data_IF_973078915828
#
_entry.id   IF_973078915828
#
_cell.length_a   1.000
_cell.length_b   1.000
_cell.length_c   1.000
_cell.angle_alpha   90.00
_cell.angle_beta   90.00
_cell.angle_gamma   90.00
#
_symmetry.space_group_name_H-M   'P 1'
#
loop_
_entity.id
_entity.type
_entity.pdbx_description
1 polymer ?
#
# COMPACT_ATOMS: atom_id res chain seq x y z
N UNK A 1 29.61 8.50 -22.70
CA UNK A 1 28.58 8.93 -23.72
C UNK A 1 27.49 9.36 -23.32
N UNK A 2 26.52 10.85 -22.88
CA UNK A 2 25.54 11.24 -22.82
C UNK A 2 24.21 10.56 -24.06
N UNK A 3 23.98 10.01 -23.76
CA UNK A 3 22.84 10.36 -25.32
C UNK A 3 21.33 11.23 -24.66
N UNK A 4 21.30 12.15 -25.81
CA UNK A 4 20.58 13.27 -25.52
C UNK A 4 18.95 12.81 -25.73
N UNK A 5 18.63 13.75 -24.16
CA UNK A 5 17.19 13.29 -24.18
C UNK A 5 16.32 13.92 -25.16
N UNK A 6 15.36 13.80 -25.74
CA UNK A 6 14.31 14.28 -26.70
C UNK A 6 12.93 15.17 -25.71
N UNK A 7 12.93 16.60 -26.12
CA UNK A 7 11.66 17.24 -25.36
C UNK A 7 10.43 16.48 -25.63
N UNK A 8 10.16 15.48 -24.34
CA UNK A 8 8.80 14.39 -24.28
C UNK A 8 9.00 13.39 -23.41
N UNK A 9 10.38 13.17 -23.07
CA UNK A 9 10.38 11.69 -22.32
C UNK A 9 9.82 11.78 -21.52
N UNK A 10 9.09 11.27 -20.80
CA UNK A 10 8.14 11.06 -19.66
C UNK A 10 9.74 10.21 -19.09
N UNK A 11 10.65 10.79 -17.66
CA UNK A 11 11.29 10.18 -16.68
C UNK A 11 10.28 9.03 -16.04
N UNK A 12 10.64 8.24 -16.75
CA UNK A 12 9.66 6.78 -15.97
C UNK A 12 10.64 6.24 -14.65
N UNK A 13 10.29 6.64 -13.76
CA UNK A 13 11.32 5.96 -12.31
C UNK A 13 11.55 5.01 -12.55
N UNK A 14 12.91 4.14 -11.70
CA UNK A 14 13.83 3.26 -11.92
C UNK A 14 12.51 2.71 -11.34
N UNK A 15 12.17 0.91 -11.78
CA UNK A 15 11.39 0.03 -12.12
C UNK A 15 11.87 -1.21 -11.07
N UNK A 16 12.12 -1.84 -10.20
CA UNK A 16 12.24 -3.14 -9.43
C UNK A 16 11.21 -4.13 -9.32
N UNK A 17 11.90 -5.21 -9.51
CA UNK A 17 11.60 -6.85 -9.29
C UNK A 17 12.14 -7.45 -8.24
N UNK A 18 11.28 -7.91 -7.49
CA UNK A 18 11.66 -9.17 -6.22
C UNK A 18 11.45 -10.51 -7.04
N UNK A 19 12.46 -11.44 -7.53
CA UNK A 19 12.50 -12.49 -8.04
C UNK A 19 12.46 -13.72 -7.28
N UNK A 20 11.64 -14.24 -7.12
CA UNK A 20 11.56 -16.05 -6.66
C UNK A 20 11.98 -17.10 -7.26
N UNK A 21 13.18 -17.62 -7.57
CA UNK A 21 13.17 -18.97 -8.07
C UNK A 21 12.62 -19.81 -7.36
N UNK A 22 12.39 -20.85 -7.85
CA UNK A 22 12.15 -22.48 -7.71
C UNK A 22 12.96 -23.13 -7.01
N UNK A 23 14.55 -23.21 -7.98
CA UNK A 23 15.67 -23.57 -7.71
C UNK A 23 16.73 -22.53 -7.45
N UNK A 24 17.71 -23.08 -6.13
CA UNK A 24 18.49 -21.96 -5.99
C UNK A 24 19.62 -21.87 -7.82
N UNK A 25 20.00 -20.39 -7.30
CA UNK A 25 20.75 -20.21 -8.79
C UNK A 25 21.63 -19.12 -8.35
N UNK A 26 23.06 -20.02 -9.27
CA UNK A 26 24.50 -18.77 -8.83
C UNK A 26 24.69 -18.18 -9.62
N UNK A 27 24.68 -16.73 -9.56
CA UNK A 27 25.25 -15.73 -10.48
C UNK A 27 26.35 -14.88 -9.49
N UNK A 28 27.04 -14.26 -10.60
CA UNK A 28 27.97 -13.00 -10.19
C UNK A 28 27.20 -11.96 -9.75
N UNK A 29 27.54 -11.55 -8.76
CA UNK A 29 26.92 -9.59 -8.66
C UNK A 29 26.56 -9.32 -9.57
N UNK A 30 25.89 -8.28 -10.09
CA UNK A 30 25.47 -7.13 -10.83
C UNK A 30 25.17 -7.98 -12.64
N UNK A 31 25.32 -9.12 -12.56
CA UNK A 31 25.15 -10.16 -13.89
C UNK A 31 23.24 -9.36 -14.31
N UNK A 32 23.67 -9.45 -15.95
CA UNK A 32 22.38 -8.99 -16.44
C UNK A 32 21.22 -10.59 -16.24
N UNK A 33 20.16 -9.83 -16.10
CA UNK A 33 18.87 -10.66 -16.11
C UNK A 33 18.50 -10.72 -17.56
N UNK A 34 17.19 -11.47 -17.84
CA UNK A 34 16.41 -11.71 -19.26
C UNK A 34 15.20 -12.13 -18.67
N UNK A 35 14.07 -11.78 -18.56
CA UNK A 35 12.97 -12.75 -18.20
C UNK A 35 12.48 -12.66 -19.53
N UNK A 36 12.23 -14.02 -20.30
CA UNK A 36 11.20 -14.69 -20.86
C UNK A 36 10.29 -15.71 -20.82
N UNK A 37 8.96 -15.70 -21.45
CA UNK A 37 8.06 -16.64 -21.74
C UNK A 37 8.24 -17.56 -22.41
N UNK A 38 8.86 -18.29 -22.33
CA UNK A 38 9.50 -19.56 -23.48
C UNK A 38 8.14 -20.57 -23.53
N UNK A 39 6.96 -21.01 -23.01
CA UNK A 39 5.99 -21.24 -23.21
C UNK A 39 4.85 -20.97 -24.15
N UNK A 40 5.17 -19.92 -24.36
CA UNK A 40 4.23 -19.19 -25.65
C UNK A 40 4.12 -20.11 -26.55
N UNK A 41 3.22 -20.17 -27.48
CA UNK A 41 3.07 -20.83 -28.77
C UNK A 41 3.93 -20.39 -29.75
N UNK A 42 4.69 -21.61 -30.39
CA UNK A 42 5.84 -21.02 -31.28
C UNK A 42 5.30 -20.36 -32.67
N UNK A 43 4.24 -20.64 -33.25
CA UNK A 43 3.97 -20.18 -34.02
C UNK A 43 3.29 -18.80 -34.11
N UNK A 44 3.08 -18.43 -32.49
CA UNK A 44 3.13 -16.83 -32.44
C UNK A 44 4.13 -15.57 -33.27
N UNK A 45 3.76 -15.18 -33.84
CA UNK A 45 4.79 -14.00 -33.87
C UNK A 45 4.70 -12.68 -33.23
N UNK A 46 4.88 -12.88 -31.84
CA UNK A 46 4.86 -12.37 -30.98
C UNK A 46 6.13 -12.02 -29.85
N UNK A 47 6.97 -11.23 -29.37
CA UNK A 47 8.35 -10.97 -28.90
C UNK A 47 7.99 -11.44 -27.17
N UNK A 48 9.15 -12.59 -27.05
CA UNK A 48 9.55 -13.87 -25.70
C UNK A 48 9.58 -13.39 -24.96
N UNK A 49 10.95 -12.00 -24.93
CA UNK A 49 11.30 -11.23 -23.62
C UNK A 49 10.62 -10.30 -23.57
N UNK A 50 10.50 -10.55 -21.73
CA UNK A 50 9.37 -9.96 -21.38
C UNK A 50 10.30 -8.53 -20.70
N UNK A 51 11.26 -8.63 -20.00
CA UNK A 51 12.08 -7.78 -19.09
C UNK A 51 13.33 -8.20 -19.19
N UNK A 52 14.42 -7.24 -19.35
CA UNK A 52 15.68 -6.82 -19.06
C UNK A 52 16.23 -6.39 -18.07
N UNK A 53 17.20 -6.48 -17.04
CA UNK A 53 17.22 -6.16 -15.82
C UNK A 53 18.89 -6.05 -15.65
N UNK A 54 19.51 -5.84 -14.42
CA UNK A 54 20.63 -5.96 -13.71
C UNK A 54 20.33 -6.03 -12.20
N UNK A 55 21.29 -7.32 -11.57
CA UNK A 55 20.90 -8.17 -10.72
C UNK A 55 21.71 -7.03 -9.38
N UNK A 56 20.33 -6.57 -8.96
CA UNK A 56 21.11 -5.27 -7.56
C UNK A 56 21.51 -5.88 -6.78
N UNK A 57 21.09 -7.14 -5.59
CA UNK A 57 20.85 -7.45 -3.99
C UNK A 57 20.54 -8.87 -4.37
N UNK A 58 20.97 -9.41 -3.77
CA UNK A 58 20.93 -11.32 -3.45
C UNK A 58 20.42 -11.28 -2.20
N UNK A 59 18.95 -11.97 -2.05
CA UNK A 59 18.28 -12.27 -0.82
C UNK A 59 19.11 -14.12 -0.71
N UNK A 60 19.68 -14.28 0.54
CA UNK A 60 19.39 -15.76 0.65
C UNK A 60 18.73 -15.86 1.70
N UNK A 61 18.22 -16.83 1.56
CA UNK A 61 17.78 -17.30 2.84
C UNK A 61 18.37 -18.00 3.67
N UNK A 62 18.39 -17.60 5.13
CA UNK A 62 19.54 -17.83 5.86
C UNK A 62 18.80 -18.43 7.23
N UNK A 63 18.65 -19.67 6.41
CA UNK A 63 18.97 -20.93 7.78
C UNK A 63 18.52 -22.42 7.40
N UNK A 64 18.98 -23.62 7.87
CA UNK A 64 18.99 -24.69 7.20
C UNK A 64 17.58 -25.22 6.90
N UNK A 65 16.65 -24.27 8.44
CA UNK A 65 15.18 -24.73 8.00
C UNK A 65 14.36 -23.98 7.22
N UNK A 66 14.82 -23.25 6.69
CA UNK A 66 13.87 -22.49 6.04
C UNK A 66 14.03 -22.06 4.46
N UNK A 67 14.64 -22.61 4.15
CA UNK A 67 14.93 -23.03 2.67
C UNK A 67 13.40 -23.72 1.68
N UNK A 68 12.60 -23.91 2.35
CA UNK A 68 11.13 -24.12 1.96
C UNK A 68 9.72 -23.29 2.37
N UNK A 69 10.24 -22.61 3.62
CA UNK A 69 9.04 -21.89 4.60
C UNK A 69 9.14 -20.34 4.00
N UNK A 70 7.20 -19.94 3.28
CA UNK A 70 7.03 -18.39 3.29
C UNK A 70 7.79 -17.39 4.55
N UNK A 71 8.08 -18.37 5.71
CA UNK A 71 8.82 -17.53 6.53
C UNK A 71 10.35 -16.75 6.53
N UNK A 72 11.20 -17.79 6.08
CA UNK A 72 12.85 -17.19 6.08
C UNK A 72 12.94 -16.10 4.49
N UNK A 73 12.20 -15.96 3.94
CA UNK A 73 11.78 -14.70 2.42
C UNK A 73 11.63 -13.71 3.05
N UNK A 74 10.49 -13.54 3.84
CA UNK A 74 10.14 -12.73 4.39
C UNK A 74 11.24 -12.21 5.59
N UNK A 75 11.46 -12.29 6.41
CA UNK A 75 12.17 -12.01 7.48
C UNK A 75 13.61 -10.98 6.38
N UNK A 76 14.52 -12.12 5.73
CA UNK A 76 15.34 -11.59 4.76
C UNK A 76 14.82 -10.21 3.88
N UNK A 77 13.54 -10.46 3.60
CA UNK A 77 12.95 -9.12 2.91
C UNK A 77 12.38 -8.06 3.43
N UNK A 78 11.98 -7.75 4.94
CA UNK A 78 11.82 -7.00 5.65
C UNK A 78 12.61 -5.78 5.37
N UNK A 79 14.17 -6.06 5.20
CA UNK A 79 14.67 -4.72 4.97
C UNK A 79 14.34 -3.74 3.48
N UNK A 80 13.16 -4.61 2.41
CA UNK A 80 12.86 -3.83 1.64
C UNK A 80 11.67 -2.99 2.02
N UNK A 81 11.24 -2.04 2.25
CA UNK A 81 9.85 -1.34 2.73
C UNK A 81 8.72 -1.20 1.31
N UNK A 82 8.69 -2.25 1.10
CA UNK A 82 8.03 -2.69 -0.05
C UNK A 82 6.66 -2.63 0.88
N UNK A 83 5.72 -1.71 -0.19
CA UNK A 83 3.89 -1.46 0.49
C UNK A 83 3.09 -1.60 -0.72
N UNK A 84 1.55 -1.57 -0.30
CA UNK A 84 0.95 -1.73 -1.21
C UNK A 84 0.29 -0.53 -0.49
N UNK A 85 -0.25 1.02 -1.52
CA UNK A 85 -1.49 1.55 -0.85
C UNK A 85 -2.54 1.20 -0.79
N UNK A 86 -3.22 0.79 0.08
CA UNK A 86 -4.76 1.23 0.45
C UNK A 86 -5.58 2.15 0.71
N UNK A 87 -6.68 2.39 -0.01
CA UNK A 87 -7.32 3.19 0.19
C UNK A 87 -9.16 2.57 0.93
N UNK A 88 -9.45 2.89 1.41
CA UNK A 88 -11.06 2.70 2.02
C UNK A 88 -11.65 4.37 2.33
N UNK A 89 -12.89 3.76 1.77
CA UNK A 89 -13.35 5.29 1.42
C UNK A 89 -15.33 5.08 2.35
N UNK A 90 -15.26 5.90 2.94
CA UNK A 90 -16.45 6.47 4.03
C UNK A 90 -17.35 6.86 3.59
N UNK A 91 -18.25 7.80 4.50
CA UNK A 91 -19.59 8.73 4.23
C UNK A 91 -19.19 9.03 5.70
N UNK A 92 -19.50 10.28 5.68
CA UNK A 92 -20.01 11.15 7.43
C UNK A 92 -21.78 10.98 7.03
N UNK A 93 -21.83 10.17 7.87
CA UNK A 93 -23.49 10.34 8.42
C UNK A 93 -24.20 11.37 8.84
N UNK A 94 -23.58 11.75 10.05
CA UNK A 94 -24.44 12.95 10.99
C UNK A 94 -23.32 13.22 11.94
N UNK A 95 -23.18 14.56 11.68
CA UNK A 95 -21.95 15.60 12.92
C UNK A 95 -23.07 15.49 14.06
N UNK A 96 -22.01 15.39 15.48
CA UNK A 96 -22.47 14.98 16.69
C UNK A 96 -21.96 16.51 17.38
N UNK A 97 -21.20 17.56 16.87
CA UNK A 97 -20.14 18.41 17.29
C UNK A 97 -19.71 18.94 15.97
N UNK A 98 -19.27 20.38 16.35
CA UNK A 98 -17.78 21.06 15.35
C UNK A 98 -16.70 20.07 15.29
N UNK A 99 -16.07 18.93 16.30
CA UNK A 99 -15.01 18.02 16.43
C UNK A 99 -15.00 16.90 16.16
N UNK A 100 -16.77 16.39 16.08
CA UNK A 100 -17.06 14.68 16.16
C UNK A 100 -17.57 14.45 15.28
N UNK A 101 -18.18 13.42 14.44
CA UNK A 101 -18.44 12.65 13.56
C UNK A 101 -19.05 11.50 13.77
N UNK A 102 -20.23 10.68 13.14
CA UNK A 102 -20.37 9.87 13.04
C UNK A 102 -20.21 9.33 12.12
N UNK A 103 -19.76 8.50 11.15
CA UNK A 103 -19.19 8.19 9.85
C UNK A 103 -19.89 6.63 9.74
N UNK A 104 -19.77 5.84 8.54
CA UNK A 104 -20.35 4.76 8.14
C UNK A 104 -19.83 4.32 6.90
N UNK A 105 -20.17 2.58 6.28
CA UNK A 105 -19.56 2.37 4.96
C UNK A 105 -17.89 2.46 4.64
N UNK A 106 -16.83 2.35 5.44
CA UNK A 106 -16.16 2.51 5.55
C UNK A 106 -15.40 0.45 6.20
N UNK A 107 -16.32 0.44 7.16
CA UNK A 107 -15.81 -0.95 7.59
C UNK A 107 -17.03 -1.95 7.60
N UNK A 108 -16.91 -3.56 7.55
CA UNK A 108 -18.08 -3.93 7.56
C UNK A 108 -18.38 -4.18 9.73
N UNK A 109 -19.88 -4.63 9.62
CA UNK A 109 -19.54 -4.70 11.61
C UNK A 109 -19.01 -6.33 11.90
N UNK A 110 -18.58 -7.07 11.42
CA UNK A 110 -17.17 -8.01 11.64
C UNK A 110 -15.84 -7.33 11.71
N UNK A 111 -15.72 -5.86 11.54
CA UNK A 111 -14.27 -5.36 11.50
C UNK A 111 -13.65 -5.24 12.96
N UNK A 112 -12.88 -5.65 13.51
CA UNK A 112 -12.05 -5.34 14.51
C UNK A 112 -11.59 -4.20 14.38
N UNK A 113 -12.06 -3.20 14.59
CA UNK A 113 -11.75 -1.73 14.71
C UNK A 113 -10.72 -1.37 15.66
N UNK A 114 -10.46 -1.70 16.60
CA UNK A 114 -9.01 -1.88 17.62
C UNK A 114 -7.94 -1.13 16.46
N UNK A 115 -7.77 -2.08 15.19
CA UNK A 115 -6.27 -1.96 14.47
C UNK A 115 -6.38 -0.61 13.58
N UNK A 116 -7.84 -0.25 13.82
CA UNK A 116 -8.10 1.27 13.11
C UNK A 116 -7.95 2.52 13.81
N UNK A 117 -8.11 2.44 14.88
CA UNK A 117 -8.29 3.37 16.46
C UNK A 117 -7.01 4.23 16.22
N UNK A 118 -6.90 5.61 16.21
CA UNK A 118 -5.75 6.63 15.89
C UNK A 118 -5.38 6.52 14.57
N UNK A 119 -5.71 6.14 13.71
CA UNK A 119 -6.08 6.52 12.38
C UNK A 119 -6.41 7.61 11.54
N UNK A 120 -5.80 8.57 10.86
CA UNK A 120 -6.37 9.53 10.23
C UNK A 120 -6.70 9.07 9.31
N UNK A 121 -8.00 9.77 8.94
CA UNK A 121 -8.98 10.01 7.74
C UNK A 121 -9.30 11.59 7.03
N UNK A 122 -9.50 11.50 6.13
CA UNK A 122 -9.51 13.00 5.14
C UNK A 122 -11.22 12.78 4.84
N UNK A 123 -11.56 14.49 4.67
CA UNK A 123 -12.68 14.37 4.37
C UNK A 123 -12.53 14.85 2.99
N UNK A 124 -14.15 14.87 2.29
CA UNK A 124 -13.74 15.56 0.73
C UNK A 124 -13.18 16.47 0.41
N UNK A 125 -13.26 17.65 1.56
CA UNK A 125 -12.72 18.94 1.42
C UNK A 125 -11.15 19.10 2.06
N UNK A 126 -10.91 17.77 2.31
CA UNK A 126 -9.41 18.05 2.79
C UNK A 126 -9.28 18.15 4.30
N UNK A 127 -9.96 18.35 5.27
CA UNK A 127 -10.29 18.60 6.36
C UNK A 127 -9.38 16.81 7.41
N UNK A 128 -8.80 17.30 7.59
CA UNK A 128 -7.83 15.73 8.75
C UNK A 128 -8.23 15.81 9.87
N UNK A 129 -9.03 14.10 10.19
CA UNK A 129 -9.74 13.74 11.72
C UNK A 129 -9.44 12.51 11.64
N UNK A 130 -9.38 11.78 13.21
CA UNK A 130 -8.48 10.77 13.81
C UNK A 130 -10.13 9.62 14.17
N UNK A 131 -9.55 8.46 13.60
CA UNK A 131 -11.15 7.52 13.89
C UNK A 131 -10.81 7.02 15.44
N UNK A 132 -11.59 7.84 16.54
CA UNK A 132 -11.96 7.92 17.95
C UNK A 132 -12.48 6.21 18.02
N UNK A 133 -13.29 5.59 17.50
CA UNK A 133 -13.32 4.43 17.91
C UNK A 133 -14.81 3.41 17.12
N UNK A 134 -15.60 2.83 17.47
CA UNK A 134 -17.11 2.18 17.26
C UNK A 134 -18.09 3.17 17.97
N UNK A 135 -19.37 3.06 16.75
CA UNK A 135 -20.85 3.75 17.36
C UNK A 135 -21.30 2.53 17.29
N UNK A 136 -22.13 2.49 18.26
CA UNK A 136 -23.08 0.80 18.21
C UNK A 136 -22.45 -0.29 17.56
N UNK A 137 -23.33 -1.04 16.81
CA UNK A 137 -23.55 -2.46 16.09
C UNK A 137 -23.50 -2.45 14.31
N UNK A 138 -23.66 -1.45 13.93
CA UNK A 138 -23.51 -1.21 12.41
C UNK A 138 -22.24 -0.99 11.95
N UNK A 139 -20.86 -1.50 12.11
CA UNK A 139 -19.89 -0.53 11.77
C UNK A 139 -19.87 0.66 11.17
N UNK A 140 -20.26 1.48 12.26
CA UNK A 140 -20.54 2.50 11.92
C UNK A 140 -19.29 3.06 13.16
N UNK A 141 -18.79 4.20 12.95
CA UNK A 141 -17.34 4.56 13.94
C UNK A 141 -17.55 5.91 13.84
N UNK A 142 -16.90 6.55 15.32
CA UNK A 142 -16.37 8.07 15.47
C UNK A 142 -15.25 8.48 15.00
N UNK A 143 -15.31 9.82 14.54
CA UNK A 143 -14.04 10.88 13.77
C UNK A 143 -13.70 11.98 14.58
N UNK A 144 -12.98 11.77 15.03
CA UNK A 144 -12.34 13.54 15.81
C UNK A 144 -11.73 13.71 15.36
N UNK A 145 -12.07 15.43 15.04
CA UNK A 145 -11.09 16.41 14.71
C UNK A 145 -10.18 17.00 15.38
N UNK A 146 -9.19 17.62 14.53
CA UNK A 146 -8.01 18.23 15.78
C UNK A 146 -8.61 19.81 15.41
N UNK A 147 -9.29 20.59 14.88
CA UNK A 147 -9.43 21.81 14.47
C UNK A 147 -11.31 21.23 14.26
N UNK A 148 -11.79 22.67 14.96
CA UNK A 148 -13.36 22.50 14.68
C UNK A 148 -14.04 23.29 13.26
N UNK A 149 -14.58 22.11 12.53
CA UNK A 149 -15.22 21.98 11.22
C UNK A 149 -16.22 23.45 11.32
N UNK A 150 -16.21 24.23 10.43
CA UNK A 150 -17.03 24.92 10.45
C UNK A 150 -18.37 24.49 9.45
N UNK A 151 -19.76 25.42 10.23
CA UNK A 151 -20.86 24.72 9.76
C UNK A 151 -21.03 24.77 8.10
N UNK A 152 -20.82 25.90 7.86
CA UNK A 152 -20.69 25.94 6.42
C UNK A 152 -19.94 24.67 5.52
N UNK A 153 -18.74 24.10 6.46
CA UNK A 153 -18.25 23.03 5.82
C UNK A 153 -19.13 22.01 5.71
N UNK A 154 -19.55 21.38 6.95
CA UNK A 154 -20.02 20.71 7.64
C UNK A 154 -21.98 20.39 6.42
N UNK A 155 -21.90 21.29 5.89
CA UNK A 155 -23.25 21.38 4.96
C UNK A 155 -22.89 20.81 2.92
N UNK A 156 -21.44 20.79 3.11
CA UNK A 156 -20.95 20.80 1.88
C UNK A 156 -21.63 19.03 1.60
N UNK A 157 -21.68 18.57 0.43
CA UNK A 157 -21.53 17.56 -0.09
C UNK A 157 -20.40 16.93 -0.14
N UNK A 158 -19.35 17.55 0.02
CA UNK A 158 -17.75 16.92 -0.38
C UNK A 158 -17.55 17.13 0.85
N UNK A 159 -17.86 17.33 1.69
CA UNK A 159 -17.43 17.28 3.46
C UNK A 159 -18.40 15.55 4.03
N UNK A 160 -19.50 15.21 3.21
CA UNK A 160 -19.58 13.85 3.51
C UNK A 160 -18.42 12.67 3.14
N UNK A 161 -18.33 13.32 1.97
CA UNK A 161 -17.34 12.16 1.73
C UNK A 161 -15.65 12.12 2.74
N UNK A 162 -14.94 10.37 3.21
CA UNK A 162 -14.47 10.13 3.79
C UNK A 162 -13.41 9.21 3.35
N UNK A 163 -12.16 9.26 3.02
CA UNK A 163 -11.31 8.78 2.78
C UNK A 163 -10.06 8.25 3.94
N UNK A 164 -9.48 6.94 3.87
CA UNK A 164 -8.74 6.66 4.83
C UNK A 164 -7.61 5.83 4.29
N UNK A 165 -6.10 6.69 3.84
CA UNK A 165 -4.97 5.63 3.04
C UNK A 165 -4.16 5.71 3.97
N UNK A 166 -3.10 4.34 3.63
CA UNK A 166 -2.75 3.70 4.53
C UNK A 166 -2.11 2.51 3.67
N UNK A 167 -0.39 2.31 4.42
CA UNK A 167 0.46 1.65 3.52
C UNK A 167 0.72 0.15 3.96
N UNK A 168 -0.09 -0.80 3.62
CA UNK A 168 0.38 -2.25 4.04
C UNK A 168 1.63 -2.86 3.61
N UNK A 169 2.09 -3.30 4.50
CA UNK A 169 3.80 -3.47 4.03
C UNK A 169 3.89 -5.25 3.75
N UNK A 170 4.70 -5.15 2.35
CA UNK A 170 4.80 -7.43 2.40
C UNK A 170 5.20 -8.10 3.13
N UNK A 171 6.59 -7.47 3.85
CA UNK A 171 7.28 -8.70 4.67
C UNK A 171 7.47 -7.90 5.93
N UNK A 172 5.92 -6.74 6.55
CA UNK A 172 6.01 -6.39 7.49
C UNK A 172 5.77 -7.76 8.87
N UNK A 173 6.50 -8.07 9.70
CA UNK A 173 6.45 -9.40 10.71
C UNK A 173 4.62 -9.53 11.46
N UNK A 174 4.36 -8.00 11.43
CA UNK A 174 2.80 -7.99 11.85
C UNK A 174 2.26 -7.81 10.63
N UNK A 175 1.08 -8.86 10.44
CA UNK A 175 0.30 -8.58 9.18
C UNK A 175 -0.82 -7.96 9.50
N UNK A 176 -1.21 -7.74 10.46
CA UNK A 176 -1.79 -6.53 10.53
C UNK A 176 -1.85 -4.73 10.61
N UNK A 177 -0.03 -4.44 10.52
CA UNK A 177 0.70 -3.82 10.61
C UNK A 177 0.27 -2.76 9.65
N UNK A 178 -0.65 -1.38 9.59
CA UNK A 178 -1.49 -0.51 8.96
C UNK A 178 -0.38 0.88 9.39
N UNK A 179 0.33 1.51 8.10
CA UNK A 179 1.08 2.95 8.62
C UNK A 179 0.20 3.71 7.73
N UNK A 180 0.21 5.08 8.46
CA UNK A 180 -0.23 6.11 7.63
C UNK A 180 1.52 6.92 7.72
N UNK A 181 1.90 7.53 6.13
CA UNK A 181 2.53 8.64 6.76
C UNK A 181 1.77 10.31 7.02
N UNK A 182 2.03 10.44 8.09
CA UNK A 182 1.42 12.11 8.44
C UNK A 182 2.67 12.75 7.72
N UNK A 183 1.95 13.76 6.52
CA UNK A 183 2.51 14.74 5.89
C UNK A 183 3.34 15.50 6.91
N UNK A 184 4.45 15.61 6.66
CA UNK A 184 4.97 16.47 7.82
C UNK A 184 6.34 16.78 7.06
#
# INVERSE_FOLDING_TARGET
AAAGSKPGDVVVPPQYALLTFDQPVTAPEKSLLIGARLDADIHQNSCRLAFHGKLIDLVYATGPGDAGSSSGAASACSKFRIYKNKERNGVVERWTNEYEAVCKGMFKKETDMTLFQNMEVKTGTGIVGVIAGTFGKSGKFKVSFRTAVPKEEQSKPDSNRLTMSFRKYVFDSDKHAMRQESDN
#
